data_IF_612418391310
#
_entry.id   IF_612418391310
#
_cell.length_a   1.000
_cell.length_b   1.000
_cell.length_c   1.000
_cell.angle_alpha   90.00
_cell.angle_beta   90.00
_cell.angle_gamma   90.00
#
_symmetry.space_group_name_H-M   'P 1'
#
loop_
_entity.id
_entity.type
_entity.pdbx_description
1 polymer ?
#
# COMPACT_ATOMS: atom_id res chain seq x y z
N UNK A 1 16.41 -18.51 6.51
CA UNK A 1 16.62 -18.14 5.40
C UNK A 1 17.57 -17.16 5.37
N UNK A 2 18.63 -17.88 4.36
CA UNK A 2 20.26 -17.75 4.14
C UNK A 2 20.31 -16.39 3.88
N UNK A 3 21.81 -15.87 4.18
CA UNK A 3 21.22 -14.24 4.15
C UNK A 3 22.79 -14.39 3.39
N UNK A 4 22.99 -14.02 1.89
CA UNK A 4 23.80 -13.74 1.10
C UNK A 4 24.39 -12.19 1.47
N UNK A 5 25.92 -12.42 1.94
CA UNK A 5 26.00 -11.14 2.32
C UNK A 5 26.38 -10.33 1.63
N UNK A 6 26.67 -10.24 0.22
CA UNK A 6 27.08 -8.95 -1.32
C UNK A 6 26.05 -9.09 -2.36
N UNK A 7 24.67 -9.40 -2.41
CA UNK A 7 24.16 -9.20 -2.90
C UNK A 7 23.66 -7.36 -3.00
N UNK A 8 23.83 -6.79 -4.06
CA UNK A 8 22.64 -5.92 -4.04
C UNK A 8 21.42 -5.47 -3.65
N UNK A 9 20.91 -4.87 -2.76
CA UNK A 9 19.67 -5.32 -2.03
C UNK A 9 18.90 -4.76 -2.78
N UNK A 10 18.09 -6.04 -3.40
CA UNK A 10 16.60 -5.26 -4.59
C UNK A 10 15.82 -5.09 -4.52
N UNK A 11 15.11 -3.92 -4.84
CA UNK A 11 13.48 -3.20 -4.47
C UNK A 11 12.85 -4.73 -4.05
N UNK A 12 12.02 -4.47 -3.15
CA UNK A 12 11.05 -5.82 -2.91
C UNK A 12 10.16 -6.41 -4.20
N UNK A 13 10.23 -5.63 -4.87
CA UNK A 13 9.36 -5.96 -6.07
C UNK A 13 9.84 -6.59 -7.65
N UNK A 14 11.23 -6.59 -7.72
CA UNK A 14 12.21 -6.94 -8.52
C UNK A 14 12.95 -8.44 -7.97
N UNK A 15 13.25 -8.11 -6.14
CA UNK A 15 13.51 -9.56 -5.67
C UNK A 15 12.13 -10.52 -5.66
N UNK A 16 10.51 -9.85 -5.62
CA UNK A 16 10.25 -11.15 -5.77
C UNK A 16 9.82 -11.75 -7.27
N UNK A 17 9.94 -10.79 -8.34
CA UNK A 17 9.95 -11.23 -9.72
C UNK A 17 11.12 -12.36 -9.76
N UNK A 18 12.34 -11.82 -9.43
CA UNK A 18 13.50 -12.78 -9.21
C UNK A 18 13.13 -14.38 -8.41
N UNK A 19 12.54 -14.43 -7.48
CA UNK A 19 12.32 -15.62 -6.64
C UNK A 19 11.39 -16.45 -7.93
N UNK A 20 10.35 -15.69 -8.17
CA UNK A 20 9.29 -16.24 -8.85
C UNK A 20 9.81 -17.08 -10.00
N UNK A 21 10.63 -16.26 -11.06
CA UNK A 21 11.50 -17.04 -11.96
C UNK A 21 12.93 -17.70 -11.52
N UNK A 22 12.72 -18.00 -10.57
CA UNK A 22 13.57 -18.55 -9.84
C UNK A 22 12.99 -20.13 -9.42
N UNK A 23 12.00 -19.93 -8.83
CA UNK A 23 10.86 -21.32 -8.67
C UNK A 23 10.34 -22.14 -9.74
N UNK A 24 9.80 -21.07 -10.82
CA UNK A 24 8.76 -21.59 -12.37
C UNK A 24 10.48 -22.07 -13.03
N UNK A 25 11.89 -21.80 -12.60
CA UNK A 25 12.73 -22.59 -13.69
C UNK A 25 13.44 -23.75 -13.17
N UNK A 26 12.65 -24.13 -11.95
CA UNK A 26 13.17 -25.49 -10.90
C UNK A 26 12.06 -26.16 -11.59
N UNK A 27 10.61 -25.90 -10.90
CA UNK A 27 9.49 -26.60 -11.52
C UNK A 27 9.73 -26.69 -13.21
N UNK A 28 9.74 -25.83 -13.75
CA UNK A 28 9.95 -26.55 -15.20
C UNK A 28 10.81 -27.51 -15.91
N UNK A 29 12.18 -27.21 -15.15
CA UNK A 29 13.22 -28.60 -14.98
C UNK A 29 12.69 -29.72 -14.41
N UNK A 30 12.40 -29.73 -13.96
CA UNK A 30 11.46 -30.62 -12.62
C UNK A 30 10.10 -31.28 -13.46
N UNK A 31 9.35 -30.84 -14.05
CA UNK A 31 8.51 -31.12 -15.43
C UNK A 31 9.02 -31.64 -16.50
N UNK A 32 10.23 -31.56 -16.95
CA UNK A 32 11.02 -32.28 -18.10
C UNK A 32 11.57 -33.42 -17.32
N UNK A 33 12.40 -33.33 -15.96
CA UNK A 33 12.63 -34.60 -15.33
C UNK A 33 11.52 -35.76 -15.64
N UNK A 34 10.32 -35.33 -14.88
CA UNK A 34 9.22 -36.56 -15.09
C UNK A 34 8.88 -36.83 -16.41
N UNK A 35 9.11 -35.90 -17.80
CA UNK A 35 8.46 -36.51 -18.70
C UNK A 35 9.85 -37.50 -19.17
N UNK A 36 10.98 -37.36 -18.94
CA UNK A 36 11.99 -38.16 -19.11
C UNK A 36 11.65 -39.62 -18.46
N UNK A 37 11.24 -39.76 -17.24
CA UNK A 37 10.87 -41.04 -16.64
C UNK A 37 9.70 -41.47 -17.44
N UNK A 38 9.01 -40.98 -18.57
CA UNK A 38 7.64 -41.54 -18.87
C UNK A 38 6.52 -41.27 -17.33
N UNK A 39 6.77 -40.60 -17.32
CA UNK A 39 5.70 -40.09 -15.67
C UNK A 39 4.94 -39.20 -16.52
N UNK A 40 3.48 -38.82 -16.77
CA UNK A 40 3.00 -38.19 -17.19
C UNK A 40 2.75 -36.56 -16.16
N UNK A 41 3.75 -35.56 -16.51
CA UNK A 41 3.66 -34.58 -15.59
C UNK A 41 2.17 -33.86 -14.94
N UNK A 42 1.16 -34.11 -16.15
CA UNK A 42 -0.16 -33.23 -16.03
C UNK A 42 -0.97 -34.14 -14.91
N UNK A 43 -0.67 -35.48 -14.53
CA UNK A 43 -1.15 -36.42 -13.30
C UNK A 43 -0.44 -36.10 -12.49
N UNK A 44 0.51 -35.34 -11.85
CA UNK A 44 1.68 -35.02 -10.75
C UNK A 44 1.14 -33.87 -10.62
N UNK A 45 1.76 -34.04 -8.81
CA UNK A 45 1.34 -32.38 -8.10
C UNK A 45 2.14 -31.26 -8.68
N UNK A 46 3.06 -31.21 -9.31
CA UNK A 46 3.87 -30.53 -10.33
C UNK A 46 3.18 -29.48 -10.74
N UNK A 47 1.71 -29.74 -11.42
CA UNK A 47 0.73 -29.12 -12.28
C UNK A 47 0.48 -28.05 -11.04
N UNK A 48 0.37 -28.42 -9.63
CA UNK A 48 -0.36 -27.33 -9.07
C UNK A 48 0.27 -26.65 -8.45
N UNK A 49 1.96 -26.93 -8.52
CA UNK A 49 2.84 -25.84 -8.04
C UNK A 49 2.70 -24.77 -9.35
N UNK A 50 3.09 -25.46 -10.61
CA UNK A 50 2.78 -24.68 -11.64
C UNK A 50 1.85 -23.23 -11.65
N UNK A 51 0.64 -24.14 -11.38
CA UNK A 51 -0.38 -22.71 -10.95
C UNK A 51 -0.50 -22.18 -9.95
N UNK A 52 0.06 -22.54 -8.67
CA UNK A 52 0.54 -21.72 -7.58
C UNK A 52 1.50 -20.56 -8.45
N UNK A 53 2.49 -20.89 -8.55
CA UNK A 53 3.43 -19.98 -9.21
C UNK A 53 3.07 -18.89 -10.18
N UNK A 54 2.05 -19.29 -11.51
CA UNK A 54 1.43 -18.40 -12.28
C UNK A 54 0.37 -17.45 -11.37
N UNK A 55 -0.04 -17.99 -10.45
CA UNK A 55 -1.28 -17.01 -9.82
C UNK A 55 -0.23 -16.27 -8.95
N UNK A 56 1.13 -16.03 -8.53
CA UNK A 56 1.86 -15.23 -8.16
C UNK A 56 2.32 -14.50 -8.97
N UNK A 57 2.77 -14.75 -10.22
CA UNK A 57 3.30 -13.93 -11.16
C UNK A 57 1.69 -12.78 -12.00
N UNK A 58 0.74 -13.45 -11.74
CA UNK A 58 -0.47 -12.48 -11.60
C UNK A 58 -0.42 -11.33 -10.69
N UNK A 59 -0.49 -11.92 -9.52
CA UNK A 59 -0.37 -10.67 -8.40
C UNK A 59 0.90 -9.74 -8.56
N UNK A 60 2.30 -10.01 -8.61
CA UNK A 60 3.45 -8.98 -9.37
C UNK A 60 2.78 -8.31 -10.09
N UNK A 61 1.93 -8.64 -11.68
CA UNK A 61 2.06 -7.91 -12.88
C UNK A 61 0.41 -7.21 -11.91
N UNK A 62 -0.41 -7.58 -11.03
CA UNK A 62 -1.21 -6.58 -10.80
C UNK A 62 -0.45 -5.18 -9.85
N UNK A 63 0.26 -5.34 -8.93
CA UNK A 63 1.12 -4.71 -8.17
C UNK A 63 1.51 -3.82 -9.14
N UNK A 64 2.54 -4.25 -10.08
CA UNK A 64 3.16 -3.12 -10.85
C UNK A 64 1.73 -2.54 -11.81
N UNK A 65 1.07 -2.72 -12.25
CA UNK A 65 0.21 -2.15 -13.02
C UNK A 65 -0.42 -1.24 -12.12
N UNK A 66 -0.79 -1.45 -10.99
CA UNK A 66 -1.26 -0.45 -9.77
C UNK A 66 -0.35 0.59 -9.71
N UNK A 67 0.65 0.57 -9.61
CA UNK A 67 1.77 1.75 -9.26
C UNK A 67 2.09 2.36 -10.84
N UNK A 68 1.24 1.94 -12.32
CA UNK A 68 1.40 2.55 -13.30
C UNK A 68 0.15 3.72 -13.18
N UNK A 69 -0.64 3.16 -12.68
CA UNK A 69 -2.24 3.62 -12.98
C UNK A 69 -2.44 4.92 -12.23
N UNK A 70 -3.58 5.67 -13.28
CA UNK A 70 -3.31 7.32 -13.19
C UNK A 70 -4.05 7.71 -12.03
N UNK A 71 -3.36 8.06 -11.29
CA UNK A 71 -3.89 8.61 -9.71
C UNK A 71 -5.10 10.19 -9.60
N UNK A 72 -6.13 9.93 -9.13
CA UNK A 72 -6.69 11.32 -9.24
C UNK A 72 -5.84 12.32 -8.17
N UNK A 73 -6.58 13.44 -8.88
CA UNK A 73 -5.99 15.06 -8.43
C UNK A 73 -7.20 14.89 -7.36
N UNK A 74 -6.76 14.40 -6.00
CA UNK A 74 -7.88 14.90 -5.07
C UNK A 74 -8.07 16.86 -5.04
N UNK A 75 -7.15 17.21 -5.34
CA UNK A 75 -7.20 18.59 -5.16
C UNK A 75 -8.09 19.62 -6.38
N UNK A 76 -8.14 18.95 -7.61
CA UNK A 76 -9.25 19.17 -8.74
C UNK A 76 -10.34 18.72 -8.34
N UNK A 77 -10.41 17.41 -7.83
CA UNK A 77 -11.67 16.84 -7.44
C UNK A 77 -12.41 17.97 -6.18
N UNK A 78 -11.53 18.20 -5.38
CA UNK A 78 -12.03 19.38 -4.46
C UNK A 78 -12.35 20.73 -5.03
N UNK A 79 -11.52 21.12 -6.02
CA UNK A 79 -12.03 22.17 -6.54
C UNK A 79 -13.89 22.33 -7.46
N UNK A 80 -14.01 21.12 -8.21
CA UNK A 80 -15.18 21.00 -8.88
C UNK A 80 -16.18 20.84 -7.77
N UNK A 81 -15.95 19.91 -6.60
CA UNK A 81 -17.28 19.94 -5.89
C UNK A 81 -17.44 21.41 -5.07
N UNK A 82 -16.66 22.10 -4.20
CA UNK A 82 -16.39 23.84 -3.99
C UNK A 82 -17.41 24.24 -5.04
N UNK A 83 -17.12 24.58 -6.25
CA UNK A 83 -17.55 25.44 -7.01
C UNK A 83 -18.50 25.48 -7.90
N UNK A 84 -19.40 23.60 -8.11
CA UNK A 84 -20.54 23.37 -7.49
C UNK A 84 -21.59 23.53 -6.51
N UNK A 85 -20.96 23.24 -5.07
CA UNK A 85 -22.09 23.46 -4.22
C UNK A 85 -21.59 24.89 -3.44
N UNK A 86 -21.30 25.92 -4.32
CA UNK A 86 -20.76 27.31 -4.29
C UNK A 86 -22.16 28.03 -4.36
N UNK A 87 -23.38 28.90 -3.49
CA UNK A 87 -24.17 29.49 -3.38
C UNK A 87 -23.93 30.50 -2.93
N UNK A 88 -24.14 31.90 -3.64
CA UNK A 88 -23.86 33.08 -3.47
C UNK A 88 -24.79 34.30 -2.44
N UNK A 89 -25.83 33.74 -1.75
CA UNK A 89 -27.00 33.80 -0.74
C UNK A 89 -26.50 33.55 0.48
N UNK A 90 -25.30 32.54 0.66
CA UNK A 90 -24.88 31.42 1.75
C UNK A 90 -23.91 32.78 2.84
N UNK A 91 -23.31 33.60 1.96
CA UNK A 91 -22.93 34.59 2.30
C UNK A 91 -23.18 35.93 3.02
N UNK A 92 -24.38 35.87 4.03
CA UNK A 92 -24.79 36.93 5.03
C UNK A 92 -23.79 36.82 5.70
N UNK A 93 -22.90 38.02 6.55
CA UNK A 93 -22.15 37.95 7.52
C UNK A 93 -23.04 37.94 9.00
N UNK A 94 -23.44 36.40 9.48
CA UNK A 94 -23.54 36.73 10.78
C UNK A 94 -23.08 37.83 11.82
N UNK A 95 -23.70 39.00 11.81
CA UNK A 95 -23.25 39.98 13.13
C UNK A 95 -23.48 39.02 14.47
N UNK A 96 -22.60 38.62 15.45
CA UNK A 96 -22.63 38.39 16.93
C UNK A 96 -22.62 39.47 17.21
N UNK A 97 -23.29 40.12 17.84
CA UNK A 97 -23.99 41.12 18.39
C UNK A 97 -24.47 40.57 19.90
N UNK A 98 -23.09 40.66 21.00
CA UNK A 98 -23.61 40.91 22.07
C UNK A 98 -22.04 40.81 23.34
N UNK A 99 -21.62 41.71 23.05
CA UNK A 99 -21.32 42.22 24.79
C UNK A 99 -21.99 42.67 25.69
N UNK A 100 -21.75 42.15 27.07
CA UNK A 100 -20.80 42.38 28.06
C UNK A 100 -21.48 41.95 29.44
N UNK A 101 -20.80 41.81 30.61
CA UNK A 101 -19.92 41.98 31.09
C UNK A 101 -19.09 41.06 32.46
N UNK A 102 -17.62 41.32 32.73
CA UNK A 102 -16.92 41.52 34.01
C UNK A 102 -16.80 40.16 35.10
N UNK A 103 -15.86 39.86 35.42
CA UNK A 103 -15.07 39.28 36.76
C UNK A 103 -15.61 38.49 37.49
N UNK A 104 -14.96 37.51 37.91
CA UNK A 104 -14.36 37.05 38.91
C UNK A 104 -12.60 36.53 38.87
N UNK A 105 -11.67 36.65 39.36
CA UNK A 105 -10.52 36.04 39.98
C UNK A 105 -11.14 35.18 40.58
N UNK A 106 -10.46 33.67 40.12
CA UNK A 106 -10.43 32.92 41.57
C UNK A 106 -9.07 32.19 41.34
N UNK A 107 -7.82 32.31 41.91
CA UNK A 107 -6.19 32.03 42.11
C UNK A 107 -6.43 30.62 42.62
N UNK A 108 -6.25 29.52 42.00
CA UNK A 108 -5.73 28.42 42.77
C UNK A 108 -4.67 27.26 42.24
N UNK A 109 -2.87 27.67 42.27
CA UNK A 109 -1.79 26.98 42.58
C UNK A 109 -2.58 25.78 41.96
N UNK A 110 -1.70 24.59 41.36
CA UNK A 110 -0.70 23.97 41.70
C UNK A 110 0.22 23.98 40.86
N UNK A 111 1.37 23.93 41.23
CA UNK A 111 3.02 23.40 40.86
C UNK A 111 3.36 21.87 41.29
N UNK A 112 3.73 21.65 40.86
CA UNK A 112 4.94 20.55 40.38
C UNK A 112 4.87 19.59 38.63
N UNK A 113 6.54 20.93 38.38
CA UNK A 113 7.55 20.34 38.43
C UNK A 113 8.32 19.10 37.37
N UNK A 114 9.08 20.10 36.68
CA UNK A 114 9.74 19.09 35.65
C UNK A 114 10.79 18.08 35.79
N UNK A 115 11.45 17.09 35.84
CA UNK A 115 13.35 16.92 35.31
C UNK A 115 13.11 15.08 34.62
N UNK A 116 13.62 15.27 33.85
CA UNK A 116 15.20 14.35 33.55
C UNK A 116 15.42 12.81 33.80
N UNK A 117 15.83 12.11 33.10
CA UNK A 117 17.31 12.17 32.31
C UNK A 117 17.60 11.01 31.59
#
# INVERSE_FOLDING_TARGET
MLFFPNFPQLDPLDQAKLDLMSVYTLNSLFWMYLVTQGINPREHGIKQELERIRTYMNRVKEITDKKKAARLDKGAASRFLRNALFDPESKQPKKAASKKPADATSDISNAKRPKQS
#
